data_IF_513986384143
#
_entry.id   IF_513986384143
#
_cell.length_a   1.000
_cell.length_b   1.000
_cell.length_c   1.000
_cell.angle_alpha   90.00
_cell.angle_beta   90.00
_cell.angle_gamma   90.00
#
_symmetry.space_group_name_H-M   'P 1'
#
loop_
_entity.id
_entity.type
_entity.pdbx_description
1 polymer ?
#
# COMPACT_ATOMS: atom_id res chain seq x y z
N UNK A 1 -17.54 25.77 10.99
CA UNK A 1 -17.48 26.43 12.00
C UNK A 1 -17.34 25.83 13.50
N UNK A 2 -16.79 27.04 14.94
CA UNK A 2 -16.31 26.63 15.67
C UNK A 2 -15.03 25.73 16.21
N UNK A 3 -14.75 24.83 14.84
CA UNK A 3 -13.58 24.23 15.21
C UNK A 3 -12.38 24.18 16.09
N UNK A 4 -11.95 25.58 15.46
CA UNK A 4 -10.89 26.13 16.65
C UNK A 4 -11.19 26.36 18.09
N UNK A 5 -12.36 26.77 18.74
CA UNK A 5 -12.93 27.04 19.66
C UNK A 5 -13.34 25.74 20.36
N UNK A 6 -13.20 25.07 19.48
CA UNK A 6 -13.49 23.63 20.48
C UNK A 6 -12.24 22.60 20.70
N UNK A 7 -11.00 22.89 19.28
CA UNK A 7 -10.03 22.33 19.99
C UNK A 7 -9.21 22.73 20.96
N UNK A 8 -9.12 24.32 21.24
CA UNK A 8 -8.58 24.80 21.90
C UNK A 8 -9.26 24.60 23.80
N UNK A 9 -10.49 24.35 23.54
CA UNK A 9 -11.19 23.89 24.73
C UNK A 9 -10.85 22.87 25.31
N UNK A 10 -10.53 21.77 24.06
CA UNK A 10 -10.14 20.07 24.25
C UNK A 10 -8.40 20.18 24.93
N UNK A 11 -8.08 20.78 24.37
CA UNK A 11 -6.79 21.21 25.08
C UNK A 11 -6.38 21.44 26.14
N UNK A 12 -7.39 22.73 26.70
CA UNK A 12 -7.21 23.01 27.62
C UNK A 12 -7.50 21.77 28.89
N UNK A 13 -8.61 21.12 28.59
CA UNK A 13 -9.07 19.96 29.46
C UNK A 13 -8.08 18.58 29.59
N UNK A 14 -6.91 18.85 28.33
CA UNK A 14 -6.02 17.60 28.18
C UNK A 14 -4.41 18.23 29.06
N UNK A 15 -4.60 19.31 29.50
CA UNK A 15 -3.12 20.00 30.34
C UNK A 15 -2.78 20.21 29.54
N UNK A 16 -1.13 20.17 30.53
CA UNK A 16 0.22 19.93 30.19
C UNK A 16 0.56 18.72 29.67
N UNK A 17 1.24 19.00 28.60
CA UNK A 17 2.12 17.94 28.35
C UNK A 17 2.85 16.77 28.96
N UNK A 18 2.50 15.27 29.24
CA UNK A 18 2.92 14.74 30.35
C UNK A 18 4.41 14.51 29.73
N UNK A 19 4.88 13.66 30.54
CA UNK A 19 6.64 13.25 30.41
C UNK A 19 6.03 12.01 29.51
N UNK A 20 5.72 11.39 29.78
CA UNK A 20 5.66 9.71 28.68
C UNK A 20 4.83 10.43 26.98
N UNK A 21 4.12 11.61 27.26
CA UNK A 21 4.11 12.51 25.55
C UNK A 21 5.32 12.65 25.17
N UNK A 22 6.05 13.47 25.93
CA UNK A 22 7.42 13.62 25.46
C UNK A 22 8.31 13.11 25.14
N UNK A 23 8.06 11.80 26.09
CA UNK A 23 8.99 10.61 25.40
C UNK A 23 8.61 10.28 24.29
N UNK A 24 7.15 9.90 24.04
CA UNK A 24 6.62 9.25 22.70
C UNK A 24 7.22 10.31 21.83
N UNK A 25 6.95 11.70 21.77
CA UNK A 25 6.96 12.77 20.72
C UNK A 25 8.48 11.93 20.38
N UNK A 26 9.36 12.15 21.27
CA UNK A 26 10.83 11.98 20.86
C UNK A 26 11.07 10.98 20.33
N UNK A 27 10.89 9.92 20.75
CA UNK A 27 10.85 8.45 19.89
C UNK A 27 10.57 8.65 18.88
N UNK A 28 9.24 9.12 18.19
CA UNK A 28 8.85 9.39 16.74
C UNK A 28 9.47 10.39 16.16
N UNK A 29 10.14 11.57 16.16
CA UNK A 29 11.01 12.45 15.93
C UNK A 29 12.16 11.45 15.29
N UNK A 30 12.54 10.53 16.26
CA UNK A 30 14.33 9.77 16.49
C UNK A 30 13.45 8.87 14.72
N UNK A 31 12.52 8.14 14.98
CA UNK A 31 11.86 7.53 13.85
C UNK A 31 12.17 7.64 12.96
N UNK A 32 11.18 8.97 12.22
CA UNK A 32 11.63 9.73 11.33
C UNK A 32 12.61 10.31 11.01
N UNK A 33 13.37 10.95 11.63
CA UNK A 33 14.96 11.61 11.01
C UNK A 33 15.54 9.82 10.51
N UNK A 34 15.73 8.81 11.01
CA UNK A 34 15.98 7.48 10.80
C UNK A 34 15.32 6.90 9.31
N UNK A 35 14.39 7.04 8.71
CA UNK A 35 13.49 6.96 8.10
C UNK A 35 14.36 7.93 6.84
N UNK A 36 13.98 9.11 7.06
CA UNK A 36 14.19 10.26 6.12
C UNK A 36 16.21 10.09 5.73
N UNK A 37 16.73 9.90 6.84
CA UNK A 37 18.15 9.28 6.82
C UNK A 37 18.64 7.73 5.98
N UNK A 38 17.75 6.71 6.12
CA UNK A 38 17.69 5.52 6.11
C UNK A 38 18.62 5.08 4.65
N UNK A 39 18.35 5.71 3.35
CA UNK A 39 19.20 5.56 2.17
C UNK A 39 21.19 6.12 2.60
N UNK A 40 20.94 7.23 3.31
CA UNK A 40 22.46 7.95 2.87
C UNK A 40 22.76 6.92 4.69
N UNK A 41 22.38 6.20 5.63
CA UNK A 41 22.94 5.58 6.67
C UNK A 41 23.01 4.29 6.50
N UNK A 42 22.38 3.78 5.01
CA UNK A 42 21.91 1.99 4.98
C UNK A 42 21.34 1.13 6.63
N UNK A 43 20.39 2.08 6.77
CA UNK A 43 19.52 1.31 7.53
C UNK A 43 18.02 1.41 7.05
N UNK A 44 17.49 0.00 7.22
CA UNK A 44 16.24 -0.31 6.42
C UNK A 44 15.36 0.11 7.39
N UNK A 45 14.04 0.61 6.60
CA UNK A 45 13.16 0.92 7.37
C UNK A 45 12.49 0.07 8.52
N UNK A 46 12.71 -1.55 8.49
CA UNK A 46 12.10 -2.52 9.24
C UNK A 46 12.79 -2.51 10.71
N UNK A 47 14.52 -2.61 10.66
CA UNK A 47 15.29 -1.61 11.71
C UNK A 47 14.75 -0.87 12.46
N UNK A 48 14.62 0.41 11.54
CA UNK A 48 14.15 1.62 12.58
C UNK A 48 12.76 1.43 13.19
N UNK A 49 11.77 0.84 12.67
CA UNK A 49 10.51 0.50 13.03
C UNK A 49 10.67 -0.62 14.51
N UNK A 50 11.79 -1.30 14.46
CA UNK A 50 12.53 -2.09 15.62
C UNK A 50 12.82 -1.11 16.69
N UNK A 51 13.89 -0.27 16.57
CA UNK A 51 14.61 0.42 17.32
C UNK A 51 13.49 1.46 17.75
N UNK A 52 12.31 1.92 17.43
CA UNK A 52 11.84 2.69 17.74
C UNK A 52 10.95 1.82 19.05
N UNK A 53 10.39 0.64 18.40
CA UNK A 53 9.66 -0.18 19.45
C UNK A 53 10.20 -0.40 20.69
N UNK A 54 11.50 -0.77 20.83
CA UNK A 54 12.35 -1.02 22.05
C UNK A 54 12.70 -0.26 22.23
N UNK A 55 12.58 1.09 22.08
CA UNK A 55 12.90 2.40 22.74
C UNK A 55 11.35 2.75 23.80
N UNK A 56 10.17 2.39 23.09
CA UNK A 56 8.99 2.75 23.40
C UNK A 56 8.53 1.70 24.85
N UNK A 57 9.30 0.28 24.65
CA UNK A 57 9.09 -0.64 25.84
C UNK A 57 10.11 -0.55 26.83
N UNK A 58 11.61 0.45 26.50
CA UNK A 58 12.58 0.22 27.70
C UNK A 58 12.15 1.74 28.68
N UNK A 59 11.62 2.36 27.81
CA UNK A 59 10.90 4.14 28.52
C UNK A 59 9.77 3.74 28.94
N UNK A 60 8.80 2.56 28.98
CA UNK A 60 7.64 2.21 29.63
C UNK A 60 6.74 2.86 28.94
N UNK A 61 6.75 3.55 28.45
CA UNK A 61 5.41 4.13 27.48
C UNK A 61 4.76 3.49 26.37
N UNK A 62 5.15 1.93 26.28
CA UNK A 62 4.36 0.98 26.15
C UNK A 62 4.95 -0.21 26.88
N UNK A 63 3.51 -1.12 27.55
CA UNK A 63 4.24 -1.97 27.94
C UNK A 63 4.28 -3.41 27.17
N UNK A 64 4.71 -4.45 27.65
CA UNK A 64 4.60 -5.67 26.70
C UNK A 64 3.38 -6.18 26.40
N UNK A 65 2.61 -5.94 27.06
CA UNK A 65 0.84 -6.54 27.46
C UNK A 65 -0.02 -5.88 26.27
N UNK A 66 0.70 -4.56 26.19
CA UNK A 66 -0.13 -3.51 25.11
C UNK A 66 0.44 -3.89 23.58
N UNK A 67 1.54 -4.69 23.24
CA UNK A 67 2.03 -5.42 22.08
C UNK A 67 1.01 -6.15 21.90
N UNK A 68 1.19 -7.10 22.73
CA UNK A 68 0.22 -8.66 23.03
C UNK A 68 -1.39 -8.34 22.71
N UNK A 69 -2.16 -7.45 23.19
CA UNK A 69 -2.93 -7.09 22.83
C UNK A 69 -3.40 -5.77 21.46
N UNK A 70 -2.40 -5.72 20.78
CA UNK A 70 -2.44 -4.98 19.11
C UNK A 70 -2.78 -6.13 18.43
N UNK A 71 -3.44 -6.36 18.53
CA UNK A 71 -4.16 -7.09 17.44
C UNK A 71 -4.51 -7.46 15.92
N UNK A 72 -4.45 -5.85 15.87
CA UNK A 72 -4.38 -5.44 14.26
C UNK A 72 -2.89 -5.85 13.77
N UNK A 73 -1.99 -5.17 14.52
CA UNK A 73 -0.65 -5.87 14.20
C UNK A 73 0.04 -7.45 13.70
N UNK A 74 -0.71 -8.30 14.95
CA UNK A 74 -0.63 -9.74 15.02
C UNK A 74 -1.25 -10.39 13.30
N UNK A 75 -2.69 -9.66 13.63
CA UNK A 75 -3.20 -10.11 11.99
C UNK A 75 -2.66 -9.61 10.51
N UNK A 76 -2.62 -8.58 10.94
CA UNK A 76 -1.44 -8.49 9.37
C UNK A 76 -0.48 -9.18 9.19
N UNK A 77 0.25 -9.49 10.08
CA UNK A 77 1.93 -10.13 10.02
C UNK A 77 1.66 -11.62 9.63
N UNK A 78 0.44 -12.61 10.42
CA UNK A 78 -0.18 -13.89 10.15
C UNK A 78 -0.50 -14.14 8.59
N UNK A 79 -1.66 -13.24 7.76
CA UNK A 79 -2.11 -13.06 6.79
C UNK A 79 -1.34 -12.92 5.82
N UNK A 80 -0.87 -12.11 5.95
CA UNK A 80 0.32 -11.03 5.15
C UNK A 80 1.59 -12.42 4.63
N UNK A 81 2.14 -12.81 6.00
CA UNK A 81 3.07 -13.57 5.86
C UNK A 81 2.96 -15.30 4.71
N UNK A 82 1.57 -15.54 4.85
CA UNK A 82 0.88 -16.64 3.90
C UNK A 82 0.73 -16.56 2.71
N UNK A 83 0.54 -15.02 2.24
CA UNK A 83 0.11 -14.60 1.22
C UNK A 83 1.73 -14.92 0.43
N UNK A 84 2.33 -13.85 1.37
CA UNK A 84 3.84 -13.39 0.63
C UNK A 84 4.36 -14.92 0.37
N UNK A 85 4.54 -16.13 1.16
CA UNK A 85 4.91 -17.35 1.21
C UNK A 85 4.29 -18.09 -0.03
N UNK A 86 2.89 -18.15 -0.46
CA UNK A 86 1.84 -18.48 -1.79
C UNK A 86 2.29 -18.46 -2.79
N UNK A 87 2.80 -16.64 -3.28
CA UNK A 87 2.97 -16.07 -4.38
C UNK A 87 4.22 -16.49 -4.98
N UNK A 88 5.21 -16.48 -3.85
CA UNK A 88 6.90 -16.94 -3.94
C UNK A 88 6.57 -18.60 -4.57
N UNK A 89 5.79 -19.67 -3.71
CA UNK A 89 5.76 -20.69 -4.44
C UNK A 89 5.05 -20.93 -5.48
N UNK A 90 3.71 -19.89 -5.85
CA UNK A 90 3.48 -19.77 -7.38
C UNK A 90 4.33 -19.57 -8.53
N UNK A 91 5.52 -18.66 -8.27
CA UNK A 91 6.52 -18.72 -8.78
C UNK A 91 7.72 -19.83 -9.21
N UNK A 92 8.04 -20.28 -7.91
CA UNK A 92 8.99 -21.10 -7.86
C UNK A 92 8.70 -22.38 -8.62
N UNK A 93 7.27 -22.40 -8.49
CA UNK A 93 6.61 -24.03 -9.33
C UNK A 93 6.52 -23.51 -10.69
N UNK A 94 6.58 -22.62 -11.15
CA UNK A 94 6.54 -22.05 -12.67
C UNK A 94 5.28 -21.46 -13.00
N UNK A 95 4.15 -21.69 -12.47
CA UNK A 95 2.94 -21.90 -12.74
C UNK A 95 2.78 -20.00 -13.47
N UNK A 96 3.50 -19.06 -12.31
CA UNK A 96 3.88 -17.64 -13.16
C UNK A 96 4.22 -17.85 -14.69
N UNK A 97 5.10 -18.34 -14.63
CA UNK A 97 5.94 -18.27 -15.92
C UNK A 97 5.08 -18.88 -16.62
N UNK A 98 4.33 -20.26 -16.49
CA UNK A 98 3.63 -21.47 -17.96
C UNK A 98 2.24 -20.17 -17.88
N UNK A 99 1.83 -19.46 -16.95
CA UNK A 99 0.43 -18.60 -17.81
C UNK A 99 0.92 -17.72 -18.42
N UNK A 100 1.68 -16.29 -17.93
CA UNK A 100 2.27 -15.80 -18.80
C UNK A 100 2.36 -16.26 -20.30
N UNK A 101 3.65 -17.25 -20.62
CA UNK A 101 3.68 -17.37 -21.56
C UNK A 101 2.62 -17.82 -22.62
N UNK A 102 1.37 -18.50 -21.82
CA UNK A 102 -0.45 -18.99 -21.97
C UNK A 102 -0.72 -17.89 -22.34
N UNK A 103 -0.58 -16.73 -21.66
CA UNK A 103 -1.63 -15.67 -22.39
C UNK A 103 -1.20 -14.60 -23.01
N UNK A 104 0.78 -14.69 -23.05
CA UNK A 104 1.26 -14.21 -24.30
C UNK A 104 1.04 -15.13 -26.08
N UNK A 105 0.72 -16.14 -25.88
CA UNK A 105 0.55 -17.38 -26.88
C UNK A 105 -0.74 -16.50 -27.28
N UNK A 106 -1.52 -16.23 -26.62
CA UNK A 106 -3.12 -16.16 -26.75
C UNK A 106 -3.67 -14.43 -27.05
N UNK A 107 -2.03 -13.73 -27.18
CA UNK A 107 -2.92 -12.21 -26.98
C UNK A 107 -2.27 -12.14 -28.51
N UNK A 108 -1.68 -13.05 -29.11
CA UNK A 108 -1.25 -12.69 -30.66
C UNK A 108 -2.02 -11.34 -31.49
N UNK A 109 -1.26 -10.35 -31.96
CA UNK A 109 -2.04 -9.10 -32.91
C UNK A 109 -2.35 -7.92 -31.78
N UNK A 110 -2.73 -7.87 -30.21
CA UNK A 110 -3.05 -7.34 -29.54
C UNK A 110 -2.16 -6.41 -29.19
N UNK A 111 -2.09 -5.28 -29.37
CA UNK A 111 -1.08 -4.07 -29.08
C UNK A 111 -0.77 -3.80 -27.38
N UNK A 112 0.67 -3.82 -27.04
CA UNK A 112 1.13 -3.96 -25.54
C UNK A 112 0.40 -3.21 -24.73
N UNK A 113 -0.31 -1.97 -25.44
CA UNK A 113 -0.80 -1.02 -24.73
C UNK A 113 -2.18 -1.69 -24.28
N UNK A 114 -3.15 -2.46 -25.11
CA UNK A 114 -3.98 -2.72 -24.39
C UNK A 114 -3.77 -3.95 -23.59
N UNK A 115 -3.06 -4.86 -23.79
CA UNK A 115 -2.48 -5.73 -22.82
C UNK A 115 -2.21 -5.12 -21.17
N UNK A 116 -1.12 -4.02 -21.08
CA UNK A 116 -1.21 -3.23 -20.07
C UNK A 116 -2.62 -3.01 -19.52
N UNK A 117 -3.65 -2.06 -19.97
CA UNK A 117 -4.80 -1.61 -19.86
C UNK A 117 -5.44 -3.09 -18.93
N UNK A 118 -5.26 -4.51 -19.82
CA UNK A 118 -6.15 -5.31 -19.28
C UNK A 118 -5.53 -6.14 -17.64
N UNK A 119 -4.64 -5.93 -17.79
CA UNK A 119 -3.24 -6.47 -16.54
C UNK A 119 -3.92 -5.19 -14.98
N UNK A 120 -3.78 -3.99 -15.61
CA UNK A 120 -3.83 -2.76 -14.61
C UNK A 120 -5.55 -2.89 -14.34
N UNK A 121 -6.29 -2.69 -14.82
CA UNK A 121 -7.78 -3.26 -14.56
C UNK A 121 -7.81 -4.51 -13.68
N UNK A 122 -7.12 -5.87 -14.03
CA UNK A 122 -7.21 -6.67 -13.39
C UNK A 122 -6.59 -6.75 -11.82
N UNK A 123 -5.71 -6.26 -11.96
CA UNK A 123 -4.74 -6.10 -10.55
C UNK A 123 -5.84 -4.78 -10.02
N UNK A 124 -5.86 -3.67 -10.33
CA UNK A 124 -6.68 -2.60 -9.64
C UNK A 124 -8.26 -3.59 -9.28
N UNK A 125 -9.29 -4.32 -9.62
CA UNK A 125 -10.34 -4.32 -9.36
C UNK A 125 -10.00 -5.79 -8.75
N UNK A 126 -8.83 -6.34 -8.71
CA UNK A 126 -9.01 -7.57 -7.82
C UNK A 126 -8.40 -7.79 -6.76
N UNK A 127 -8.48 -5.98 -6.15
CA UNK A 127 -8.23 -5.26 -4.64
C UNK A 127 -9.49 -5.50 -3.97
N UNK A 128 -10.44 -5.80 -4.58
CA UNK A 128 -11.77 -5.98 -3.64
C UNK A 128 -11.56 -7.12 -2.77
N UNK A 129 -10.80 -7.86 -3.13
CA UNK A 129 -11.09 -9.26 -2.56
C UNK A 129 -9.36 -9.46 -1.65
N UNK A 130 -8.86 -8.02 -1.27
CA UNK A 130 -7.64 -8.20 -0.37
C UNK A 130 -8.07 -6.78 0.48
N UNK A 131 -7.85 -6.95 1.67
CA UNK A 131 -7.64 -5.99 3.05
C UNK A 131 -6.43 -5.39 3.11
N UNK A 132 -5.63 -5.79 2.47
CA UNK A 132 -3.86 -5.01 2.87
C UNK A 132 -3.36 -4.78 0.89
N UNK A 133 -2.78 -3.94 0.88
CA UNK A 133 -2.30 -3.17 -0.46
C UNK A 133 -1.22 -4.31 -0.32
N UNK A 134 -0.29 -3.87 0.84
CA UNK A 134 0.89 -4.93 0.86
C UNK A 134 0.80 -6.61 -0.03
N UNK A 135 0.01 -7.38 1.12
CA UNK A 135 -0.95 -8.64 0.68
C UNK A 135 -0.88 -8.74 -1.18
N UNK A 136 -1.72 -8.33 -1.77
CA UNK A 136 -2.25 -8.00 -2.99
C UNK A 136 -0.84 -7.47 -3.94
N UNK A 137 -0.26 -6.69 -3.78
CA UNK A 137 0.84 -6.27 -4.62
C UNK A 137 1.91 -7.63 -4.14
N UNK A 138 2.26 -8.11 -3.25
CA UNK A 138 3.20 -9.26 -3.03
C UNK A 138 2.50 -10.65 -3.65
N UNK A 139 1.16 -10.86 -3.75
CA UNK A 139 0.56 -11.95 -4.53
C UNK A 139 0.52 -12.02 -5.75
N UNK A 140 0.48 -10.28 -6.70
CA UNK A 140 0.28 -10.16 -7.85
C UNK A 140 1.15 -9.28 -8.67
N UNK A 141 1.66 -8.58 -7.85
CA UNK A 141 3.19 -7.75 -8.72
C UNK A 141 3.64 -8.87 -9.36
N UNK A 142 4.60 -9.72 -8.76
CA UNK A 142 5.56 -9.76 -10.04
C UNK A 142 5.21 -10.47 -11.18
N UNK A 143 3.66 -11.54 -10.22
CA UNK A 143 3.24 -12.28 -11.41
C UNK A 143 2.64 -11.39 -12.52
N UNK A 144 1.75 -10.35 -12.61
CA UNK A 144 1.46 -9.58 -13.75
C UNK A 144 2.30 -8.73 -14.21
N UNK A 145 3.54 -8.56 -13.44
CA UNK A 145 4.74 -8.22 -14.06
C UNK A 145 5.50 -9.03 -15.52
N UNK A 146 5.60 -10.26 -14.97
CA UNK A 146 6.10 -11.25 -16.09
C UNK A 146 5.47 -11.50 -16.87
N UNK A 147 3.89 -11.51 -16.88
CA UNK A 147 3.09 -11.71 -17.88
C UNK A 147 3.29 -10.53 -19.20
N UNK A 148 3.11 -9.01 -18.22
CA UNK A 148 3.62 -7.86 -19.26
C UNK A 148 4.88 -7.61 -19.84
N UNK A 149 6.36 -8.34 -19.36
CA UNK A 149 6.87 -8.31 -20.00
C UNK A 149 6.87 -9.30 -21.28
N UNK A 150 6.23 -10.29 -20.50
CA UNK A 150 6.59 -11.36 -21.52
C UNK A 150 5.27 -11.21 -23.09
N UNK A 151 4.75 -10.36 -22.63
CA UNK A 151 3.75 -9.87 -24.04
C UNK A 151 4.05 -8.47 -24.96
N UNK A 152 5.53 -8.38 -24.09
CA UNK A 152 6.11 -7.00 -25.10
C UNK A 152 5.30 -5.46 -24.59
N UNK A 153 5.01 -5.53 -23.17
CA UNK A 153 4.89 -4.21 -22.81
C UNK A 153 6.87 -3.50 -22.27
N UNK A 154 6.73 -2.47 -22.48
CA UNK A 154 8.48 -2.22 -21.81
C UNK A 154 8.29 -2.34 -20.67
N UNK A 155 9.38 -3.09 -20.09
CA UNK A 155 9.62 -3.44 -18.57
C UNK A 155 9.66 -2.35 -17.72
N UNK A 156 10.12 -1.06 -17.78
CA UNK A 156 10.21 -0.26 -17.20
C UNK A 156 8.93 0.36 -17.09
N UNK A 157 7.90 0.71 -17.76
CA UNK A 157 6.56 1.05 -17.98
C UNK A 157 5.60 -0.26 -17.18
N UNK A 158 5.78 -1.34 -17.26
CA UNK A 158 5.06 -2.09 -16.69
C UNK A 158 5.41 -2.47 -15.17
N UNK A 159 6.33 -2.22 -14.84
CA UNK A 159 7.00 -2.43 -13.35
C UNK A 159 6.54 -0.96 -12.78
N UNK A 160 6.86 0.71 -13.02
CA UNK A 160 6.03 1.01 -12.47
C UNK A 160 4.68 1.48 -12.57
N UNK A 161 3.94 2.12 -13.75
CA UNK A 161 2.32 0.97 -13.48
C UNK A 161 2.05 0.20 -12.28
N UNK A 162 2.35 -0.70 -12.40
CA UNK A 162 2.04 -1.86 -12.01
C UNK A 162 2.26 -1.42 -10.36
N UNK A 163 3.60 -0.85 -10.29
CA UNK A 163 3.56 -0.01 -8.45
C UNK A 163 3.20 1.15 -8.29
N UNK A 164 2.25 1.53 -9.00
CA UNK A 164 1.79 2.63 -8.60
C UNK A 164 0.15 2.67 -8.73
N UNK A 165 -0.49 1.39 -9.34
CA UNK A 165 -1.95 0.96 -9.28
C UNK A 165 -1.87 0.18 -7.97
N UNK A 166 -1.01 -0.55 -7.19
CA UNK A 166 -0.48 -1.27 -6.25
C UNK A 166 -1.16 -0.15 -4.84
N UNK A 167 -0.78 1.22 -5.07
CA UNK A 167 -1.13 2.33 -3.86
C UNK A 167 -2.65 2.80 -4.44
N UNK A 168 -2.90 3.05 -6.01
CA UNK A 168 -4.15 3.78 -6.23
C UNK A 168 -5.56 2.52 -5.86
N UNK A 169 -4.93 1.44 -5.73
CA UNK A 169 -6.43 0.30 -5.65
C UNK A 169 -6.80 0.46 -4.42
N UNK A 170 -6.00 1.71 -3.52
CA UNK A 170 -6.56 1.72 -2.26
C UNK A 170 -7.83 2.65 -2.26
N UNK A 171 -8.50 3.18 -3.66
CA UNK A 171 -9.78 3.75 -4.08
C UNK A 171 -10.82 2.05 -4.56
N UNK A 172 -10.73 1.66 -3.48
CA UNK A 172 -11.81 0.77 -3.76
C UNK A 172 -12.64 0.17 -2.47
N UNK A 173 -12.25 -0.49 -1.47
CA UNK A 173 -13.12 -0.70 -0.07
C UNK A 173 -12.68 0.46 0.92
N UNK A 174 -13.35 -0.08 1.68
CA UNK A 174 -13.25 0.69 3.30
C UNK A 174 -11.97 -0.16 4.26
N UNK A 175 -11.64 -1.32 3.51
CA UNK A 175 -10.49 -1.99 4.09
C UNK A 175 -9.34 -2.28 3.06
N UNK A 176 -9.37 -1.44 1.84
CA UNK A 176 -8.21 -1.62 1.04
C UNK A 176 -6.88 -1.23 1.41
N UNK A 177 -6.66 -0.79 2.19
CA UNK A 177 -5.10 -0.09 2.90
C UNK A 177 -5.05 0.58 4.41
N UNK A 178 -4.47 0.33 5.06
CA UNK A 178 -4.54 0.90 6.48
C UNK A 178 -4.92 2.00 7.11
N UNK A 179 -4.51 3.41 5.96
CA UNK A 179 -5.79 4.27 6.13
C UNK A 179 -7.00 4.06 5.76
N UNK A 180 -7.67 3.17 4.99
CA UNK A 180 -8.98 3.21 4.67
C UNK A 180 -10.04 2.69 6.17
N UNK A 181 -9.55 1.84 6.93
CA UNK A 181 -10.51 1.35 7.83
C UNK A 181 -10.03 2.77 8.89
N UNK A 182 -8.88 3.80 9.07
CA UNK A 182 -9.41 4.54 10.07
C UNK A 182 -10.16 6.08 9.76
N UNK A 183 -9.92 5.81 8.51
CA UNK A 183 -11.17 6.80 7.78
C UNK A 183 -12.41 6.24 7.92
N UNK A 184 -12.72 5.54 7.65
CA UNK A 184 -14.01 4.94 7.62
C UNK A 184 -14.77 4.62 8.86
N UNK A 185 -14.19 4.25 9.67
CA UNK A 185 -14.26 4.30 10.88
C UNK A 185 -14.71 5.52 12.01
N UNK A 186 -14.55 6.59 11.23
CA UNK A 186 -14.57 7.86 11.76
C UNK A 186 -16.19 7.88 11.77
N UNK A 187 -17.24 7.05 11.14
CA UNK A 187 -18.37 7.39 10.86
C UNK A 187 -19.16 8.67 10.22
N UNK A 188 -18.22 8.90 9.73
CA UNK A 188 -18.60 10.79 9.22
C UNK A 188 -19.03 9.97 7.47
N UNK A 189 -19.16 9.06 6.86
CA UNK A 189 -19.18 8.23 5.34
C UNK A 189 -19.90 6.79 5.64
N UNK A 190 -20.82 6.78 4.60
CA UNK A 190 -21.83 5.18 4.84
C UNK A 190 -20.76 4.45 4.11
N UNK A 191 -20.79 3.07 3.74
CA UNK A 191 -20.29 2.10 3.13
C UNK A 191 -21.09 2.24 1.57
N UNK A 192 -22.00 2.78 1.40
CA UNK A 192 -23.11 2.85 -0.10
C UNK A 192 -21.92 4.21 -0.53
N UNK A 193 -21.85 4.77 0.10
CA UNK A 193 -21.22 6.40 0.05
C UNK A 193 -19.86 6.29 -0.46
N UNK A 194 -19.00 5.75 0.56
CA UNK A 194 -17.69 5.08 0.18
C UNK A 194 -17.30 4.62 -0.91
N UNK A 195 -17.94 3.72 -1.72
CA UNK A 195 -17.87 2.47 -2.23
C UNK A 195 -18.12 3.64 -3.81
N UNK A 196 -19.46 3.79 -4.21
CA UNK A 196 -19.76 4.85 -5.20
C UNK A 196 -18.74 5.55 -5.68
N UNK A 197 -18.47 6.33 -4.96
CA UNK A 197 -17.26 7.83 -4.88
C UNK A 197 -16.05 6.87 -5.00
N UNK A 198 -15.42 5.92 -4.75
CA UNK A 198 -14.10 4.80 -4.66
C UNK A 198 -14.32 4.60 -5.86
N UNK A 199 -15.58 3.97 -6.71
CA UNK A 199 -15.51 3.35 -8.05
C UNK A 199 -15.39 4.42 -8.73
N UNK A 200 -16.11 5.68 -8.80
CA UNK A 200 -16.11 6.67 -9.80
C UNK A 200 -14.79 7.22 -9.80
N UNK A 201 -13.83 7.45 -8.95
CA UNK A 201 -12.61 8.32 -8.41
C UNK A 201 -11.44 7.20 -9.22
N UNK A 202 -11.62 5.54 -8.94
CA UNK A 202 -10.80 4.40 -9.61
C UNK A 202 -10.90 4.54 -11.17
N UNK A 203 -11.53 4.87 -11.75
CA UNK A 203 -11.90 5.19 -13.42
C UNK A 203 -11.14 6.41 -13.62
N UNK A 204 -11.44 7.49 -12.56
CA UNK A 204 -10.70 8.48 -12.99
C UNK A 204 -9.15 8.57 -13.16
N UNK A 205 -8.52 7.67 -11.74
CA UNK A 205 -7.25 7.41 -11.35
C UNK A 205 -6.77 6.20 -12.37
N UNK A 206 -7.35 5.17 -13.17
CA UNK A 206 -6.99 4.56 -14.36
C UNK A 206 -6.86 5.52 -15.53
N UNK A 207 -8.13 6.12 -15.77
CA UNK A 207 -7.62 6.86 -17.30
C UNK A 207 -5.91 7.76 -16.87
N UNK A 208 -6.30 8.88 -15.91
CA UNK A 208 -5.42 9.37 -16.06
C UNK A 208 -3.73 8.82 -15.67
N UNK A 209 -3.84 7.88 -15.14
CA UNK A 209 -2.30 7.10 -15.19
C UNK A 209 -2.12 6.35 -17.13
N UNK A 210 -3.27 5.65 -17.13
CA UNK A 210 -2.80 4.92 -18.51
C UNK A 210 -2.68 6.07 -19.44
N UNK A 211 -3.49 7.16 -19.61
CA UNK A 211 -2.91 8.52 -20.64
C UNK A 211 -1.90 9.10 -20.13
N UNK A 212 -2.06 10.06 -19.10
CA UNK A 212 -1.36 11.06 -18.73
C UNK A 212 -0.14 10.85 -18.00
N UNK A 213 -0.22 9.51 -17.58
CA UNK A 213 0.75 8.84 -16.59
C UNK A 213 1.99 8.10 -17.56
N UNK A 214 1.37 7.62 -19.16
CA UNK A 214 1.70 7.12 -19.89
C UNK A 214 2.96 8.23 -20.62
N UNK A 215 2.30 8.98 -21.22
CA UNK A 215 2.30 9.80 -21.93
C UNK A 215 3.51 10.47 -21.50
N UNK A 216 3.56 10.67 -19.83
CA UNK A 216 4.86 11.63 -19.07
C UNK A 216 6.14 10.87 -19.15
N UNK A 217 5.42 9.36 -18.86
CA UNK A 217 6.68 8.53 -18.57
C UNK A 217 7.63 8.25 -20.01
N UNK A 218 6.73 8.30 -21.49
CA UNK A 218 7.43 8.74 -22.50
C UNK A 218 8.19 9.63 -22.57
N UNK A 219 7.72 11.08 -22.46
CA UNK A 219 8.65 12.39 -22.45
C UNK A 219 10.11 11.86 -21.41
N UNK A 220 9.68 11.33 -20.32
CA UNK A 220 10.88 11.37 -19.80
C UNK A 220 12.02 10.15 -19.85
N UNK A 221 11.56 9.62 -20.94
CA UNK A 221 12.19 8.31 -21.44
C UNK A 221 12.58 7.04 -20.66
N UNK A 222 11.26 7.00 -19.98
CA UNK A 222 11.11 5.34 -19.04
C UNK A 222 10.18 4.88 -19.70
N UNK A 223 9.88 4.91 -21.06
CA UNK A 223 9.93 3.73 -22.08
C UNK A 223 10.06 4.41 -23.56
#
# INVERSE_FOLDING_TARGET
>A
PNAKEWADSELEKMGKITVPEKVMIGIFIFALLLWVLGSTLKIDATLTAFMALSLLLITGVLTWKDILNESGAWNTLTWFSVLVMMASQLNELGFIPWLSKTIAGSLHGISWFFILLILVLAFFYSHYLFASSTAHISAMYGALLGVAVSAGVPGMLAALMLGFFGNLCASTTHYASGPAPVLFGSGYVTQSKWWQMNAFLGIIYIVLWMVVGTLWMKVIGMW
#
